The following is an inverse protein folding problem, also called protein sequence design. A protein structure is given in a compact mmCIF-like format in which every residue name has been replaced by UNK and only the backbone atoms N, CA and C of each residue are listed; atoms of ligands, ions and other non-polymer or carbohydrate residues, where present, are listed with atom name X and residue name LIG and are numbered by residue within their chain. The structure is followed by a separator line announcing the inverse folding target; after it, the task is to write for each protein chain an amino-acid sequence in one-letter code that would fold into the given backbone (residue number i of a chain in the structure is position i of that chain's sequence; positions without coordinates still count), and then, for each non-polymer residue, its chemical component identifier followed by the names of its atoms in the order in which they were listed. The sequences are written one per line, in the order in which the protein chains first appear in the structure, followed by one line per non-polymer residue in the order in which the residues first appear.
data_IF_783246127759
#
_entry.id   IF_783246127759
#
_cell.length_a   1.000
_cell.length_b   1.000
_cell.length_c   1.000
_cell.angle_alpha   90.00
_cell.angle_beta   90.00
_cell.angle_gamma   90.00
#
_symmetry.space_group_name_H-M   'P 1'
#
loop_
_entity.id
_entity.type
_entity.pdbx_description
1 polymer ?
#
# COMPACT_ATOMS: atom_id res chain seq x y z
N UNK A 1 20.14 -6.44 1.52
CA UNK A 1 19.22 -7.02 1.32
C UNK A 1 18.30 -5.76 0.90
N UNK A 2 17.61 -5.56 0.15
CA UNK A 2 17.13 -4.83 -0.24
C UNK A 2 15.16 -4.87 0.39
N UNK A 3 15.28 -5.32 1.31
CA UNK A 3 14.10 -5.17 1.95
C UNK A 3 13.32 -4.14 2.30
N UNK A 4 12.51 -3.92 2.23
CA UNK A 4 11.70 -2.37 2.27
C UNK A 4 10.76 -2.75 3.97
N UNK A 5 10.36 -3.85 4.48
CA UNK A 5 10.06 -4.20 5.60
C UNK A 5 11.18 -3.91 6.96
N UNK A 6 12.31 -4.97 6.81
CA UNK A 6 13.88 -4.74 7.23
C UNK A 6 13.68 -3.15 7.28
N UNK A 7 14.14 -2.53 6.14
CA UNK A 7 14.59 -0.89 6.22
C UNK A 7 13.64 0.01 7.39
N UNK A 8 12.88 -0.39 6.72
CA UNK A 8 11.26 0.64 7.17
C UNK A 8 11.30 0.39 8.87
N UNK A 9 11.23 -0.81 9.65
CA UNK A 9 11.34 -1.25 10.74
C UNK A 9 12.54 -0.60 11.72
N UNK A 10 13.90 0.11 10.96
CA UNK A 10 14.64 0.07 11.80
C UNK A 10 15.91 -0.68 12.54
N UNK A 11 14.88 -2.11 12.49
CA UNK A 11 16.12 -3.13 13.61
C UNK A 11 17.61 -3.11 12.88
N UNK A 12 18.23 -3.20 14.26
CA UNK A 12 19.51 -3.16 14.04
C UNK A 12 20.28 -4.68 13.33
N UNK A 13 20.76 -4.99 12.44
CA UNK A 13 21.17 -6.04 11.81
C UNK A 13 22.28 -6.98 12.85
N UNK A 14 22.62 -6.46 14.04
CA UNK A 14 23.26 -7.15 14.81
C UNK A 14 22.42 -7.31 15.97
N UNK A 15 21.28 -7.10 16.30
CA UNK A 15 20.86 -7.12 17.10
C UNK A 15 19.79 -8.44 17.38
N UNK A 16 19.47 -9.29 18.62
CA UNK A 16 19.29 -10.32 19.03
C UNK A 16 18.06 -10.49 18.17
N UNK A 17 16.88 -9.67 17.84
CA UNK A 17 16.03 -9.30 16.98
C UNK A 17 16.17 -9.53 15.83
N UNK A 18 17.50 -9.20 15.48
CA UNK A 18 17.57 -9.67 13.72
C UNK A 18 17.58 -10.91 13.42
N UNK A 19 18.57 -11.84 14.20
CA UNK A 19 18.70 -13.23 14.51
C UNK A 19 17.36 -13.86 14.55
N UNK A 20 16.26 -13.46 15.16
CA UNK A 20 14.87 -14.14 15.28
C UNK A 20 14.63 -13.89 13.84
N UNK A 21 14.12 -12.92 13.00
CA UNK A 21 14.11 -12.22 11.80
C UNK A 21 14.67 -13.35 10.89
N UNK A 22 16.05 -13.76 10.75
CA UNK A 22 16.89 -14.02 10.02
C UNK A 22 16.10 -15.50 9.73
N UNK A 23 15.52 -16.59 10.79
CA UNK A 23 15.00 -17.46 10.80
C UNK A 23 14.08 -17.67 10.42
N UNK A 24 13.07 -16.55 9.23
CA UNK A 24 11.69 -16.30 8.51
C UNK A 24 12.47 -15.98 7.08
N UNK A 25 13.48 -15.68 7.09
CA UNK A 25 14.00 -14.77 5.58
C UNK A 25 13.28 -14.77 3.97
N UNK A 26 12.62 -16.11 4.22
CA UNK A 26 11.65 -16.99 3.21
C UNK A 26 10.64 -15.89 3.13
N UNK A 27 10.24 -15.58 3.96
CA UNK A 27 8.98 -14.84 4.43
C UNK A 27 9.29 -13.39 4.14
N UNK A 28 10.28 -12.65 4.65
CA UNK A 28 10.87 -11.52 4.24
C UNK A 28 10.82 -10.92 2.53
N UNK A 29 11.66 -12.20 2.14
CA UNK A 29 12.13 -12.55 0.51
C UNK A 29 10.93 -12.10 -0.19
N UNK A 30 9.62 -13.25 0.10
CA UNK A 30 8.70 -13.18 -0.52
C UNK A 30 7.32 -12.41 -0.50
N UNK A 31 7.47 -11.75 0.34
CA UNK A 31 6.94 -9.90 0.81
C UNK A 31 7.11 -8.77 -0.15
N UNK A 32 8.75 -9.32 0.11
CA UNK A 32 9.00 -8.11 -1.08
C UNK A 32 9.20 -8.07 -2.75
N UNK A 33 8.25 -9.99 -3.03
CA UNK A 33 8.42 -9.39 -3.88
C UNK A 33 7.19 -9.02 -4.56
N UNK A 34 6.14 -9.73 -3.90
CA UNK A 34 4.87 -9.34 -3.27
C UNK A 34 4.86 -8.13 -3.42
N UNK A 35 4.90 -6.85 -2.97
CA UNK A 35 5.85 -5.54 -3.01
C UNK A 35 6.21 -5.06 -4.04
N UNK A 36 7.11 -5.43 -5.13
CA UNK A 36 7.34 -5.16 -6.11
C UNK A 36 6.50 -5.59 -7.25
N UNK A 37 5.49 -6.36 -7.36
CA UNK A 37 4.42 -6.99 -7.80
C UNK A 37 2.86 -6.29 -7.68
N UNK A 38 2.58 -6.03 -6.65
CA UNK A 38 1.81 -5.26 -6.54
C UNK A 38 1.67 -3.91 -6.86
N UNK A 39 2.85 -3.09 -6.63
CA UNK A 39 3.55 -1.44 -7.21
C UNK A 39 3.71 -1.23 -8.37
N UNK A 40 4.15 -2.22 -8.96
CA UNK A 40 4.84 -2.61 -10.42
C UNK A 40 5.02 -3.94 -11.17
N UNK A 41 3.60 -4.59 -11.62
CA UNK A 41 3.30 -5.40 -11.61
C UNK A 41 3.45 -5.21 -13.64
N UNK A 42 4.02 -6.41 -14.17
CA UNK A 42 4.33 -6.48 -15.25
C UNK A 42 3.15 -5.72 -16.67
N UNK A 43 1.79 -6.54 -15.94
CA UNK A 43 0.47 -5.39 -16.56
C UNK A 43 -0.50 -4.91 -15.61
N UNK A 44 -0.34 -3.36 -15.77
CA UNK A 44 -0.64 -3.02 -14.81
C UNK A 44 -2.34 -2.98 -14.66
N UNK A 45 -3.15 -3.71 -15.90
CA UNK A 45 -4.38 -3.40 -15.96
C UNK A 45 -4.79 -1.96 -15.99
N UNK A 46 -6.45 -1.73 -15.64
CA UNK A 46 -6.53 -0.39 -15.56
C UNK A 46 -6.13 0.44 -14.43
N UNK A 47 -5.05 0.60 -13.37
CA UNK A 47 -4.67 0.67 -12.30
C UNK A 47 -3.09 1.27 -13.04
N UNK A 48 -2.72 2.78 -13.11
CA UNK A 48 -1.27 2.32 -13.75
C UNK A 48 -0.02 2.32 -12.40
N UNK A 49 1.01 2.08 -12.82
CA UNK A 49 2.07 2.56 -11.76
C UNK A 49 1.51 3.28 -10.46
N UNK A 50 1.58 4.66 -11.56
CA UNK A 50 1.70 5.64 -10.24
C UNK A 50 0.55 6.13 -9.52
N UNK A 51 -1.04 5.09 -10.19
CA UNK A 51 -2.09 5.18 -9.19
C UNK A 51 -1.66 4.26 -7.94
N UNK A 52 -1.36 3.44 -8.41
CA UNK A 52 -0.98 2.09 -7.08
C UNK A 52 0.09 2.45 -6.19
N UNK A 53 1.25 4.01 -6.67
CA UNK A 53 1.76 4.46 -5.68
C UNK A 53 1.27 5.54 -4.44
N UNK A 54 0.15 6.26 -5.07
CA UNK A 54 -0.62 7.57 -4.68
C UNK A 54 -1.12 6.20 -4.00
N UNK A 55 -2.17 5.30 -4.04
CA UNK A 55 -3.05 4.64 -3.11
C UNK A 55 -2.00 4.62 -2.00
N UNK A 56 -0.87 3.90 -2.52
CA UNK A 56 -0.13 3.29 -1.10
C UNK A 56 0.15 4.31 -0.20
N UNK A 57 0.56 5.26 -1.01
CA UNK A 57 1.01 6.74 0.17
C UNK A 57 -0.34 7.52 0.58
N UNK A 58 -1.46 7.29 0.43
CA UNK A 58 -3.11 7.41 0.75
C UNK A 58 -2.64 7.16 2.06
N UNK A 59 -2.90 5.52 1.78
CA UNK A 59 -2.66 4.74 2.87
C UNK A 59 -1.68 4.33 4.30
N UNK A 60 -0.78 4.76 3.53
CA UNK A 60 0.45 5.14 4.22
C UNK A 60 -0.29 6.39 5.47
N UNK A 61 -0.41 7.87 4.65
CA UNK A 61 -1.03 8.64 5.32
C UNK A 61 -2.46 8.47 6.79
N UNK A 62 -3.00 7.37 6.17
CA UNK A 62 -4.21 6.95 7.04
C UNK A 62 -3.59 6.35 8.12
N UNK A 63 -2.33 5.59 7.87
CA UNK A 63 -1.84 5.17 9.49
C UNK A 63 -0.53 6.20 9.92
N UNK A 64 -0.80 7.37 9.52
CA UNK A 64 0.11 8.13 10.11
C UNK A 64 1.18 7.53 10.41
N UNK A 65 2.32 6.82 9.19
CA UNK A 65 3.69 6.49 8.69
C UNK A 65 4.40 6.98 7.90
N UNK A 66 5.28 7.72 8.52
CA UNK A 66 5.86 9.09 7.70
C UNK A 66 7.19 8.11 6.37
N UNK A 67 7.57 7.26 7.43
CA UNK A 67 8.74 6.23 6.72
C UNK A 67 8.22 5.56 5.31
N UNK A 68 6.39 5.04 5.93
CA UNK A 68 6.00 4.65 4.28
C UNK A 68 5.50 5.80 3.40
N UNK A 69 5.33 7.00 4.13
CA UNK A 69 4.47 7.83 3.14
C UNK A 69 5.71 8.31 1.75
N UNK A 70 7.24 8.34 2.73
CA UNK A 70 8.43 8.57 1.99
C UNK A 70 8.60 7.88 1.04
N UNK A 71 8.58 6.33 1.09
CA UNK A 71 9.03 5.32 0.40
C UNK A 71 7.93 4.99 -0.96
N UNK A 72 6.53 5.53 -0.32
CA UNK A 72 6.01 5.17 -1.47
C UNK A 72 5.52 6.63 -3.03
N UNK A 73 6.23 7.49 -1.50
CA UNK A 73 6.24 8.84 -2.45
C UNK A 73 7.40 8.97 -3.27
N UNK A 74 8.60 8.71 -3.19
CA UNK A 74 9.75 8.09 -3.92
C UNK A 74 9.33 7.00 -5.10
N UNK A 75 8.28 5.99 -4.70
CA UNK A 75 7.97 5.49 -6.06
C UNK A 75 6.61 5.81 -6.75
N UNK A 76 6.00 7.04 -6.51
CA UNK A 76 4.63 7.73 -6.95
C UNK A 76 5.79 8.52 -7.88
N UNK A 77 7.00 9.21 -7.58
CA UNK A 77 7.74 10.27 -8.53
C UNK A 77 8.36 9.28 -9.29
N UNK A 78 8.80 8.56 -9.56
CA UNK A 78 9.68 7.41 -10.37
C UNK A 78 8.57 6.62 -11.79
N UNK A 79 7.58 6.49 -11.13
CA UNK A 79 6.21 6.28 -11.97
C UNK A 79 5.76 7.70 -13.00
N UNK A 80 6.26 9.10 -12.58
CA UNK A 80 6.17 10.14 -13.64
C UNK A 80 4.38 10.15 -13.67
N UNK A 81 3.73 10.43 -12.59
CA UNK A 81 2.54 10.96 -12.39
C UNK A 81 1.53 11.86 -13.02
N UNK A 82 0.54 11.56 -13.35
CA UNK A 82 -0.06 12.70 -13.92
C UNK A 82 -0.14 13.91 -12.49
N UNK A 83 -1.11 15.39 -12.99
CA UNK A 83 -1.72 15.95 -11.84
C UNK A 83 -2.89 14.91 -11.04
N UNK A 84 -3.78 14.23 -11.46
CA UNK A 84 -4.56 13.48 -10.55
C UNK A 84 -4.27 12.58 -9.53
N UNK A 85 -3.43 11.33 -10.03
CA UNK A 85 -2.47 10.75 -9.60
C UNK A 85 -1.69 11.23 -8.53
N UNK A 86 -1.00 12.58 -8.84
CA UNK A 86 -0.48 13.21 -7.55
C UNK A 86 -1.80 13.82 -6.24
N UNK A 87 -2.78 14.29 -7.16
CA UNK A 87 -3.52 14.36 -5.97
C UNK A 87 -4.19 13.41 -5.29
N UNK A 88 -4.38 12.63 -5.77
CA UNK A 88 -4.90 11.02 -4.83
C UNK A 88 -3.86 10.77 -3.46
N UNK A 89 -2.67 10.83 -3.68
CA UNK A 89 -2.04 10.89 -2.65
C UNK A 89 -2.34 11.69 -1.31
N UNK A 90 -3.20 12.66 -1.80
CA UNK A 90 -3.42 13.27 -0.54
C UNK A 90 -4.96 13.74 -0.01
N UNK A 91 -4.44 13.05 1.40
CA UNK A 91 -5.59 12.60 2.06
C UNK A 91 -6.76 13.33 1.91
N UNK A 92 -7.09 14.84 1.30
CA UNK A 92 -7.88 16.05 1.52
C UNK A 92 -8.39 16.13 0.00
N UNK A 93 -7.68 15.41 -0.78
CA UNK A 93 -8.13 15.51 -2.13
C UNK A 93 -9.72 14.63 -2.45
N UNK A 94 -10.45 15.45 -2.86
CA UNK A 94 -11.78 14.94 -3.35
C UNK A 94 -12.41 14.90 -5.02
N UNK A 95 -11.95 13.78 -5.36
CA UNK A 95 -11.76 13.78 -7.29
C UNK A 95 -13.60 14.13 -7.29
N UNK A 96 -13.58 14.87 -8.60
CA UNK A 96 -14.97 15.07 -9.57
C UNK A 96 -15.11 13.66 -10.41
N UNK A 97 -14.06 13.19 -10.70
CA UNK A 97 -14.15 11.81 -11.50
C UNK A 97 -14.88 10.53 -10.93
N UNK A 98 -16.29 10.31 -11.23
CA UNK A 98 -16.77 9.46 -10.24
C UNK A 98 -15.71 8.21 -10.24
N UNK A 99 -15.14 7.75 -11.50
CA UNK A 99 -13.72 6.40 -11.02
C UNK A 99 -12.55 6.88 -9.92
N UNK A 100 -11.80 7.92 -10.20
CA UNK A 100 -10.95 7.95 -9.18
C UNK A 100 -11.75 8.57 -7.81
N UNK A 101 -13.06 8.91 -7.54
CA UNK A 101 -13.69 9.17 -6.33
C UNK A 101 -13.84 7.90 -5.60
N UNK A 102 -14.29 6.71 -6.71
CA UNK A 102 -14.41 5.72 -6.53
C UNK A 102 -13.57 4.33 -5.85
N UNK A 103 -12.66 5.10 -6.51
CA UNK A 103 -11.21 4.04 -6.41
C UNK A 103 -10.51 4.35 -4.76
N UNK A 104 -10.35 6.32 -4.46
CA UNK A 104 -10.20 6.89 -3.56
C UNK A 104 -11.14 6.10 -2.06
N UNK A 105 -12.26 5.76 -1.97
CA UNK A 105 -13.53 5.78 -1.11
C UNK A 105 -13.11 3.96 -1.42
N UNK A 106 -12.95 3.58 -1.83
CA UNK A 106 -12.53 1.94 -1.70
C UNK A 106 -11.57 1.62 -0.97
N UNK A 107 -10.31 2.30 -1.41
CA UNK A 107 -9.12 2.53 -0.76
C UNK A 107 -8.79 3.25 0.76
N UNK A 108 -9.73 4.13 0.94
CA UNK A 108 -10.07 4.54 2.53
C UNK A 108 -10.73 3.67 3.47
N UNK A 109 -11.47 3.05 2.95
CA UNK A 109 -12.81 2.46 3.69
C UNK A 109 -11.70 1.27 4.07
N UNK A 110 -11.14 0.37 3.09
CA UNK A 110 -10.74 -0.59 2.95
C UNK A 110 -9.83 -0.80 4.00
N UNK A 111 -8.64 0.45 4.07
CA UNK A 111 -7.91 0.77 4.85
C UNK A 111 -7.85 0.64 5.83
N UNK A 112 -8.90 1.86 6.33
CA UNK A 112 -9.45 2.23 7.67
C UNK A 112 -10.33 1.22 8.71
N UNK A 113 -11.03 0.97 7.58
CA UNK A 113 -12.25 -0.06 8.27
C UNK A 113 -12.63 -1.40 7.68
N UNK A 114 -11.59 -2.10 7.16
CA UNK A 114 -11.60 -3.44 6.41
C UNK A 114 -13.76 -4.43 6.85
N UNK A 115 -14.09 -4.44 8.33
CA UNK A 115 -14.81 -4.64 8.69
C UNK A 115 -16.75 -4.55 7.80
N UNK A 116 -15.82 -2.84 7.90
CA UNK A 116 -17.40 -2.22 7.28
C UNK A 116 -17.46 -2.24 5.49
N UNK A 117 -16.20 -2.58 5.09
CA UNK A 117 -16.33 -2.92 3.54
C UNK A 117 -17.90 -4.42 2.94
N UNK A 118 -18.18 -4.10 2.32
CA UNK A 118 -19.74 -4.92 1.95
C UNK A 118 -19.41 -4.72 0.38
N UNK A 119 -20.63 -6.13 0.17
CA UNK A 119 -21.01 -6.43 -1.45
C UNK A 119 -21.42 -4.64 -2.11
N UNK A 120 -21.97 -3.78 -1.52
CA UNK A 120 -22.27 -2.57 -1.63
C UNK A 120 -21.54 -1.55 -2.47
N UNK A 121 -20.25 -1.91 -1.65
CA UNK A 121 -18.59 -1.11 -2.17
C UNK A 121 -17.87 -1.68 -3.41
N UNK A 122 -18.39 -2.34 -3.45
CA UNK A 122 -17.91 -3.25 -4.70
C UNK A 122 -18.93 -3.04 -6.03
N UNK A 123 -20.13 -2.91 -5.96
CA UNK A 123 -20.73 -2.52 -6.98
C UNK A 123 -20.89 -1.14 -6.95
N UNK A 124 -20.55 -0.22 -6.13
CA UNK A 124 -20.14 0.92 -6.51
C UNK A 124 -18.93 1.35 -7.39
N UNK A 125 -17.76 0.25 -7.41
CA UNK A 125 -16.53 0.51 -8.14
C UNK A 125 -16.89 0.01 -9.63
N UNK A 126 -17.87 -1.07 -9.45
CA UNK A 126 -19.12 -1.39 -10.77
C UNK A 126 -19.67 -0.31 -11.98
N UNK A 127 -20.24 0.63 -10.80
CA UNK A 127 -21.05 1.51 -11.41
C UNK A 127 -20.15 2.65 -11.68
N UNK A 128 -18.96 3.15 -11.58
CA UNK A 128 -18.07 3.74 -11.64
C UNK A 128 -17.29 3.42 -13.18
N UNK A 129 -17.64 2.43 -13.43
CA UNK A 129 -16.81 1.67 -14.57
C UNK A 129 -15.26 0.84 -14.31
N UNK A 130 -15.25 0.67 -13.18
CA UNK A 130 -13.88 0.02 -12.80
C UNK A 130 -14.50 -1.61 -13.21
N UNK A 131 -13.57 -2.38 -13.65
CA UNK A 131 -13.77 -3.96 -14.32
C UNK A 131 -13.11 -4.91 -13.20
N UNK A 132 -13.88 -5.81 -13.56
CA UNK A 132 -13.72 -6.98 -12.14
C UNK A 132 -12.38 -6.93 -11.89
N UNK A 133 -11.46 -7.49 -12.99
CA UNK A 133 -10.05 -7.29 -12.96
C UNK A 133 -9.72 -6.22 -12.23
N UNK A 134 -9.98 -5.81 -12.58
CA UNK A 134 -9.20 -3.91 -11.52
C UNK A 134 -9.56 -3.57 -9.49
N UNK A 135 -10.95 -4.08 -10.09
CA UNK A 135 -11.11 -4.26 -8.23
C UNK A 135 -10.71 -5.22 -7.60
N UNK A 136 -10.22 -6.59 -8.27
CA UNK A 136 -9.54 -7.49 -7.46
C UNK A 136 -7.81 -6.93 -7.41
N UNK A 137 -7.58 -6.11 -8.46
CA UNK A 137 -6.07 -5.71 -8.53
C UNK A 137 -6.04 -4.35 -7.25
N UNK A 138 -6.98 -3.59 -7.18
CA UNK A 138 -7.20 -3.06 -6.35
C UNK A 138 -7.03 -3.22 -4.74
N UNK A 139 -8.28 -4.43 -4.55
CA UNK A 139 -8.59 -4.67 -3.61
C UNK A 139 -7.33 -5.35 -2.75
N UNK A 140 -6.56 -6.34 -3.80
CA UNK A 140 -5.08 -6.77 -3.50
C UNK A 140 -4.02 -5.72 -3.16
N UNK A 141 -3.90 -5.08 -3.50
CA UNK A 141 -2.82 -3.66 -3.08
C UNK A 141 -2.92 -2.98 -2.01
N UNK A 142 -4.50 -2.69 -1.69
CA UNK A 142 -4.77 -2.23 -0.64
C UNK A 142 -4.54 -3.13 1.02
N UNK A 143 -5.30 -4.02 0.55
CA UNK A 143 -4.99 -5.49 1.48
C UNK A 143 -3.48 -5.66 1.54
N UNK A 144 -2.65 -5.56 0.69
CA UNK A 144 -1.41 -6.06 1.14
C UNK A 144 0.03 -4.63 1.84
N UNK A 145 -0.54 -3.28 1.18
CA UNK A 145 0.52 -2.25 1.97
C UNK A 145 -0.60 -1.89 3.15
N UNK A 146 -1.38 -2.60 3.47
CA UNK A 146 -2.07 -1.86 5.17
C UNK A 146 -1.56 -3.50 5.87
N UNK A 147 -1.04 -4.63 4.86
CA UNK A 147 -0.06 -5.74 5.63
C UNK A 147 1.08 -4.94 6.21
N UNK A 148 1.70 -4.68 5.38
CA UNK A 148 3.42 -4.35 4.91
C UNK A 148 3.04 -3.04 6.60
N UNK A 149 2.14 -2.28 6.18
CA UNK A 149 2.32 -1.45 7.23
C UNK A 149 2.36 -1.62 8.64
N UNK A 150 1.43 -2.33 8.67
CA UNK A 150 1.46 -3.19 10.68
C UNK A 150 2.31 -4.16 10.46
N UNK A 151 3.02 -5.20 9.84
CA UNK A 151 4.14 -5.70 10.04
C UNK A 151 5.31 -5.10 10.55
N UNK A 152 5.53 -3.86 10.07
CA UNK A 152 6.43 -2.65 9.93
C UNK A 152 6.19 -2.16 11.71
N UNK A 153 4.92 -1.71 12.02
CA UNK A 153 4.89 -1.38 13.55
C UNK A 153 4.86 -2.46 14.17
N UNK A 154 4.42 -3.72 14.29
CA UNK A 154 4.73 -4.43 15.31
C UNK A 154 6.16 -4.61 15.24
N UNK A 155 7.34 -4.54 14.41
CA UNK A 155 8.28 -5.11 14.32
C UNK A 155 9.54 -3.80 15.35
N UNK A 156 8.91 -2.75 14.86
CA UNK A 156 9.09 -1.67 15.61
C UNK A 156 8.71 -1.50 17.02
N UNK A 157 7.64 -2.12 17.53
CA UNK A 157 7.54 -2.40 19.07
C UNK A 157 7.95 -2.96 19.40
N UNK A 158 8.35 -4.57 18.83
CA UNK A 158 9.28 -5.90 19.59
C UNK A 158 10.79 -4.79 19.45
N UNK A 159 11.17 -3.81 18.65
CA UNK A 159 12.53 -3.48 18.99
C UNK A 159 12.81 -2.76 19.99
N UNK A 160 11.64 -1.91 20.48
CA UNK A 160 11.35 -1.10 21.70
C UNK A 160 11.84 -1.79 22.70
N UNK A 161 11.39 -3.16 22.75
CA UNK A 161 11.00 -3.84 24.06
C UNK A 161 12.29 -4.87 24.00
N UNK A 162 13.33 -4.75 23.11
CA UNK A 162 14.25 -5.77 22.92
C UNK A 162 15.70 -4.82 23.69
#
# INVERSE_FOLDING_TARGET
MNDVILRLSGIDPQSELAKVIAKRADIFELTQKTHDAALRPADPGGLSHAMRAAIACRIASLNDDAAFRDHFGAILDQAAPDETERQVSDLDYRASDPRISALIRHADLVAANPRAASGRDIELLRQAGIVEADIVRLSELVAFVSYQIRVVAGLRLMRQSA
#
